data_IF_399264657574
#
_entry.id   IF_399264657574
#
_cell.length_a   1.000
_cell.length_b   1.000
_cell.length_c   1.000
_cell.angle_alpha   90.00
_cell.angle_beta   90.00
_cell.angle_gamma   90.00
#
_symmetry.space_group_name_H-M   'P 1'
#
loop_
_entity.id
_entity.type
_entity.pdbx_description
1 polymer ?
#
# COMPACT_ATOMS: atom_id res chain seq x y z
N UNK A 1 11.91 -11.88 -24.07
CA UNK A 1 12.30 -10.35 -23.97
C UNK A 1 13.71 -10.67 -23.25
N UNK A 2 14.44 -9.43 -23.97
CA UNK A 2 16.25 -9.93 -23.80
C UNK A 2 16.66 -9.38 -22.88
N UNK A 3 16.22 -9.44 -21.62
CA UNK A 3 16.17 -9.50 -20.21
C UNK A 3 16.86 -11.20 -19.90
N UNK A 4 17.87 -10.97 -18.79
CA UNK A 4 18.15 -12.38 -18.10
C UNK A 4 17.53 -12.31 -16.77
N UNK A 5 16.98 -13.05 -16.33
CA UNK A 5 16.68 -13.32 -15.08
C UNK A 5 17.43 -12.99 -14.24
N UNK A 6 17.84 -12.37 -12.62
CA UNK A 6 18.74 -12.83 -11.88
C UNK A 6 18.09 -14.20 -11.08
N UNK A 7 19.39 -15.16 -10.74
CA UNK A 7 19.55 -16.38 -10.81
C UNK A 7 19.01 -16.05 -9.20
N UNK A 8 17.83 -16.72 -8.26
CA UNK A 8 17.39 -16.90 -7.50
C UNK A 8 18.30 -17.42 -6.36
N UNK A 9 18.95 -18.16 -6.00
CA UNK A 9 19.93 -18.72 -5.31
C UNK A 9 21.18 -17.03 -5.29
N UNK A 10 21.22 -16.53 -5.94
CA UNK A 10 22.15 -14.76 -6.02
C UNK A 10 21.26 -14.20 -5.33
N UNK A 11 19.94 -13.73 -5.63
CA UNK A 11 19.09 -13.08 -4.73
C UNK A 11 18.78 -13.51 -3.31
N UNK A 12 18.87 -14.20 -3.23
CA UNK A 12 18.24 -14.76 -1.69
C UNK A 12 19.77 -14.78 -1.19
N UNK A 13 21.00 -14.69 -1.26
CA UNK A 13 22.42 -14.55 -1.38
C UNK A 13 21.95 -12.94 -0.57
N UNK A 14 21.76 -12.08 -1.23
CA UNK A 14 22.01 -10.38 -1.15
C UNK A 14 20.53 -9.97 -0.08
N UNK A 15 19.88 -10.82 -0.48
CA UNK A 15 18.31 -10.62 0.80
C UNK A 15 19.19 -10.78 2.05
N UNK A 16 20.01 -12.06 2.48
CA UNK A 16 20.74 -12.67 3.34
C UNK A 16 21.92 -11.91 4.03
N UNK A 17 22.41 -11.54 2.91
CA UNK A 17 23.48 -10.25 3.33
C UNK A 17 23.29 -8.66 3.43
N UNK A 18 21.90 -8.31 2.74
CA UNK A 18 21.56 -7.05 3.92
C UNK A 18 21.28 -7.22 5.38
N UNK A 19 20.14 -7.84 5.17
CA UNK A 19 19.79 -8.28 6.56
C UNK A 19 20.34 -8.47 7.58
N UNK A 20 22.09 -9.60 7.46
CA UNK A 20 22.84 -9.14 8.17
C UNK A 20 23.45 -8.37 8.46
N UNK A 21 23.73 -6.71 7.47
CA UNK A 21 24.00 -5.55 7.58
C UNK A 21 22.99 -4.61 8.16
N UNK A 22 21.73 -5.08 8.47
CA UNK A 22 20.45 -4.30 8.98
C UNK A 22 20.39 -3.11 7.70
N UNK A 23 20.26 -3.45 6.31
CA UNK A 23 20.26 -2.58 5.16
C UNK A 23 19.14 -3.00 4.54
N UNK A 24 18.32 -2.21 4.34
CA UNK A 24 16.13 -2.64 3.72
C UNK A 24 16.84 -2.72 2.56
N UNK A 25 15.79 -4.13 2.33
CA UNK A 25 15.39 -4.30 0.72
C UNK A 25 14.31 -3.75 0.10
N UNK A 26 14.66 -3.87 -0.80
CA UNK A 26 13.27 -3.27 -1.92
C UNK A 26 13.37 -3.77 -3.25
N UNK A 27 12.07 -4.43 -3.88
CA UNK A 27 11.91 -4.78 -4.99
C UNK A 27 10.82 -3.47 -5.34
N UNK A 28 11.14 -3.85 -6.69
CA UNK A 28 10.05 -3.37 -7.53
C UNK A 28 9.45 -3.95 -8.62
N UNK A 29 7.81 -4.14 -8.70
CA UNK A 29 7.35 -5.35 -9.39
C UNK A 29 6.49 -5.03 -10.61
N UNK A 30 6.49 -4.53 -11.96
CA UNK A 30 5.47 -4.69 -12.78
C UNK A 30 4.34 -5.33 -13.29
N UNK A 31 3.23 -5.57 -13.05
CA UNK A 31 2.07 -5.90 -13.81
C UNK A 31 1.82 -4.93 -15.21
N UNK A 32 0.94 -6.38 -16.07
CA UNK A 32 0.81 -6.12 -17.31
C UNK A 32 1.87 -6.11 -18.69
N UNK A 33 3.00 -6.41 -17.96
CA UNK A 33 4.21 -6.76 -19.45
C UNK A 33 4.06 -8.31 -20.15
N UNK A 34 4.15 -8.30 -20.86
CA UNK A 34 3.70 -9.31 -22.15
C UNK A 34 3.97 -10.27 -21.56
N UNK A 35 3.02 -11.37 -21.48
CA UNK A 35 2.59 -12.41 -21.22
C UNK A 35 2.26 -12.78 -19.53
N UNK A 36 2.08 -11.66 -18.67
CA UNK A 36 1.98 -11.57 -17.62
C UNK A 36 0.39 -11.92 -17.29
N UNK A 37 0.04 -12.75 -16.31
CA UNK A 37 -1.38 -12.62 -16.00
C UNK A 37 -1.39 -12.78 -14.73
N UNK A 38 -2.66 -12.13 -13.91
CA UNK A 38 -2.99 -12.02 -12.59
C UNK A 38 -2.18 -13.12 -11.75
N UNK A 39 -2.53 -14.21 -12.01
CA UNK A 39 -1.93 -15.31 -11.57
C UNK A 39 -0.65 -16.00 -11.09
N UNK A 40 0.40 -15.06 -12.32
CA UNK A 40 2.15 -15.15 -12.34
C UNK A 40 2.07 -13.94 -11.86
N UNK A 41 1.36 -13.03 -11.30
CA UNK A 41 1.78 -11.62 -10.82
C UNK A 41 1.79 -12.08 -9.60
N UNK A 42 0.44 -12.29 -8.75
CA UNK A 42 0.03 -12.67 -7.64
C UNK A 42 1.72 -13.38 -6.79
N UNK A 43 1.84 -14.42 -7.50
CA UNK A 43 2.66 -15.60 -7.46
C UNK A 43 4.18 -15.01 -7.04
N UNK A 44 4.16 -14.10 -8.06
CA UNK A 44 5.24 -13.53 -8.06
C UNK A 44 5.77 -12.42 -6.52
N UNK A 45 4.63 -11.66 -5.97
CA UNK A 45 4.34 -10.87 -5.02
C UNK A 45 4.30 -11.97 -3.83
N UNK A 46 3.58 -13.10 -3.62
CA UNK A 46 3.52 -13.71 -2.69
C UNK A 46 5.28 -14.27 -2.65
N UNK A 47 5.91 -14.84 -3.58
CA UNK A 47 7.15 -15.41 -3.72
C UNK A 47 8.26 -14.09 -2.64
N UNK A 48 7.80 -13.06 -3.48
CA UNK A 48 8.82 -11.37 -2.91
C UNK A 48 8.64 -11.57 -1.55
N UNK A 49 7.27 -11.68 -1.12
CA UNK A 49 7.12 -11.43 0.86
C UNK A 49 7.80 -12.50 1.17
N UNK A 50 7.77 -14.08 1.03
CA UNK A 50 8.09 -15.27 1.62
C UNK A 50 9.88 -15.14 1.44
N UNK A 51 10.33 -14.40 0.36
CA UNK A 51 11.94 -13.50 0.09
C UNK A 51 12.07 -12.75 1.67
N UNK A 52 11.29 -11.95 1.85
CA UNK A 52 11.59 -11.20 3.00
C UNK A 52 12.06 -9.95 3.06
N UNK A 53 11.88 -9.72 1.42
CA UNK A 53 11.57 -7.89 0.99
C UNK A 53 10.87 -7.29 2.40
N UNK A 54 11.92 -6.06 2.87
CA UNK A 54 11.00 -5.03 3.75
C UNK A 54 10.62 -4.24 3.43
N UNK A 55 11.08 -3.56 1.59
CA UNK A 55 9.64 -2.90 1.05
C UNK A 55 9.17 -4.04 -0.36
N UNK A 56 7.77 -4.36 -0.91
CA UNK A 56 7.57 -4.34 -2.15
C UNK A 56 6.67 -3.66 -2.78
N UNK A 57 6.89 -3.21 -3.95
CA UNK A 57 6.34 -2.10 -4.97
C UNK A 57 5.45 -2.49 -6.03
N UNK A 58 4.66 -2.41 -6.44
CA UNK A 58 4.03 -2.73 -7.27
C UNK A 58 3.49 -1.43 -8.03
N UNK A 59 3.44 -1.80 -9.70
CA UNK A 59 3.21 -0.78 -10.60
C UNK A 59 2.26 -1.18 -11.86
N UNK A 60 1.67 -0.68 -12.27
CA UNK A 60 1.28 -1.01 -13.96
C UNK A 60 1.87 -0.50 -14.99
N UNK A 61 2.14 -1.26 -15.67
CA UNK A 61 2.88 -1.49 -16.84
C UNK A 61 2.44 0.16 -17.40
N UNK A 62 3.26 1.27 -17.93
CA UNK A 62 2.97 2.48 -18.55
C UNK A 62 3.57 1.94 -19.93
N UNK A 63 2.87 3.26 -20.73
CA UNK A 63 3.91 3.70 -22.15
C UNK A 63 4.34 4.53 -22.16
N UNK A 64 5.31 5.22 -22.58
CA UNK A 64 6.05 5.87 -23.02
C UNK A 64 6.76 6.16 -24.33
N UNK A 65 7.02 7.19 -24.37
CA UNK A 65 8.19 7.49 -25.41
C UNK A 65 9.73 7.21 -25.50
N UNK A 66 10.13 6.37 -26.93
CA UNK A 66 11.03 5.42 -26.91
C UNK A 66 11.17 3.87 -26.47
N UNK A 67 10.19 3.53 -25.62
CA UNK A 67 9.91 1.80 -25.41
C UNK A 67 9.89 1.35 -26.52
N UNK A 68 10.60 0.49 -26.60
CA UNK A 68 9.68 -1.14 -27.73
C UNK A 68 8.73 -0.82 -27.40
N UNK A 69 7.86 -1.75 -26.43
CA UNK A 69 6.43 -1.54 -26.09
C UNK A 69 5.15 -0.46 -27.19
N UNK A 70 6.00 0.57 -27.01
CA UNK A 70 5.23 1.82 -27.84
C UNK A 70 5.24 1.70 -29.02
N UNK A 71 5.80 0.95 -29.77
CA UNK A 71 5.90 0.60 -31.33
C UNK A 71 4.63 -1.00 -32.05
N UNK A 72 4.48 0.49 -32.93
CA UNK A 72 3.14 0.05 -33.15
C UNK A 72 2.06 -1.68 -33.49
N UNK A 73 3.79 -2.27 -33.87
CA UNK A 73 3.95 -3.68 -33.89
C UNK A 73 3.87 -4.27 -32.84
N UNK A 74 4.85 -4.21 -31.67
CA UNK A 74 4.43 -4.53 -30.05
C UNK A 74 3.43 -4.47 -29.73
N UNK A 75 2.48 -3.50 -29.91
CA UNK A 75 1.15 -3.16 -29.30
C UNK A 75 0.21 -3.69 -29.77
N UNK A 76 0.11 -4.14 -31.22
CA UNK A 76 -0.63 -5.17 -32.10
C UNK A 76 -0.82 -6.20 -31.64
N UNK A 77 0.98 -6.98 -31.50
CA UNK A 77 1.64 -8.26 -31.12
C UNK A 77 0.63 -8.83 -29.77
N UNK A 78 0.70 -7.50 -29.20
CA UNK A 78 0.61 -8.05 -27.23
C UNK A 78 -1.11 -7.81 -27.14
N UNK A 79 -2.14 -7.04 -27.85
CA UNK A 79 -3.54 -6.44 -28.01
C UNK A 79 -3.85 -5.84 -27.10
N UNK A 80 -2.53 -4.94 -27.12
CA UNK A 80 -2.44 -3.98 -25.47
C UNK A 80 -3.58 -3.04 -25.86
N UNK A 81 -4.43 -2.89 -25.01
CA UNK A 81 -5.14 -1.97 -24.43
C UNK A 81 -5.03 -1.08 -23.29
N UNK A 82 -5.24 0.70 -23.21
CA UNK A 82 -4.39 1.60 -22.57
C UNK A 82 -5.96 2.66 -22.30
N UNK A 83 -5.36 3.36 -21.25
CA UNK A 83 -5.69 4.46 -20.52
C UNK A 83 -4.93 5.22 -20.05
N UNK A 84 -5.34 7.13 -19.83
CA UNK A 84 -4.82 7.59 -19.30
C UNK A 84 -5.36 8.25 -18.01
N UNK A 85 -4.27 8.38 -17.34
CA UNK A 85 -4.57 9.23 -16.01
C UNK A 85 -3.38 9.79 -15.65
N UNK A 86 -3.44 10.98 -14.26
CA UNK A 86 -2.98 12.19 -13.97
C UNK A 86 -1.70 11.41 -13.45
N UNK A 87 -0.66 11.67 -13.28
CA UNK A 87 0.63 11.52 -12.28
C UNK A 87 0.80 12.29 -11.63
N UNK A 88 -0.13 12.32 -10.65
CA UNK A 88 0.00 12.73 -9.39
C UNK A 88 -0.99 14.14 -9.50
N UNK A 89 -0.91 14.65 -8.61
CA UNK A 89 -1.06 16.70 -8.75
C UNK A 89 -0.25 17.78 -9.37
N UNK A 90 0.13 17.30 -10.13
CA UNK A 90 1.15 17.98 -11.13
C UNK A 90 0.47 18.65 -12.01
N UNK A 91 -0.08 19.67 -11.70
CA UNK A 91 -0.58 20.15 -12.92
C UNK A 91 -1.21 22.11 -12.47
N UNK A 92 -0.44 22.49 -13.41
CA UNK A 92 -0.38 24.33 -12.82
C UNK A 92 -0.87 24.96 -14.22
N UNK A 93 -0.94 26.32 -14.23
CA UNK A 93 -0.54 27.16 -15.42
C UNK A 93 0.99 27.78 -15.51
N UNK A 94 1.86 27.39 -16.70
CA UNK A 94 2.88 28.15 -17.02
C UNK A 94 2.57 29.20 -18.51
N UNK A 95 3.07 29.93 -18.23
CA UNK A 95 3.13 31.05 -19.45
C UNK A 95 1.79 31.21 -20.47
N UNK A 96 0.63 31.32 -19.30
CA UNK A 96 -0.63 31.40 -19.80
C UNK A 96 -1.47 29.79 -20.66
N UNK A 97 -0.37 28.87 -20.17
CA UNK A 97 -1.02 27.26 -20.86
C UNK A 97 -1.00 26.51 -19.98
N UNK A 98 -1.95 25.96 -19.63
CA UNK A 98 -2.28 24.85 -18.48
C UNK A 98 -1.12 23.86 -19.27
N UNK A 99 -0.76 23.01 -18.54
CA UNK A 99 0.35 22.31 -18.21
C UNK A 99 -0.24 21.10 -17.11
N UNK A 100 -0.13 19.32 -17.52
CA UNK A 100 -0.60 18.55 -16.88
C UNK A 100 0.30 17.55 -16.94
N UNK A 101 0.84 16.47 -15.99
CA UNK A 101 1.61 15.40 -15.92
C UNK A 101 0.66 14.31 -16.15
N UNK A 102 1.18 13.14 -16.85
CA UNK A 102 0.05 11.90 -17.28
C UNK A 102 0.58 10.76 -18.06
N UNK A 103 -0.05 9.74 -17.40
CA UNK A 103 0.49 8.63 -18.19
C UNK A 103 -0.37 7.31 -18.81
N UNK A 104 0.12 7.23 -19.67
CA UNK A 104 -0.57 6.44 -20.36
C UNK A 104 -0.13 4.56 -19.82
N UNK A 105 -1.14 4.42 -19.17
CA UNK A 105 -1.67 2.36 -18.15
C UNK A 105 -2.28 1.80 -19.40
N UNK A 106 -1.05 0.35 -19.32
CA UNK A 106 -2.30 -0.84 -19.99
C UNK A 106 -3.16 -1.30 -18.95
N UNK A 107 -4.44 -1.48 -19.35
CA UNK A 107 -5.51 -2.18 -18.60
C UNK A 107 -6.01 -3.40 -18.87
N UNK A 108 -5.14 -4.12 -20.38
CA UNK A 108 -5.84 -5.11 -20.91
C UNK A 108 -4.92 -5.34 -22.13
N UNK A 109 -4.52 -6.56 -21.66
CA UNK A 109 -3.53 -7.35 -23.11
C UNK A 109 -4.29 -9.08 -23.31
N UNK A 110 -3.41 -9.84 -24.14
CA UNK A 110 -3.97 -10.75 -24.66
C UNK A 110 -4.61 -11.75 -23.43
N UNK A 111 -3.32 -11.65 -22.36
CA UNK A 111 -2.96 -12.08 -20.87
C UNK A 111 -3.92 -12.04 -19.66
N UNK A 112 -4.17 -10.73 -19.84
CA UNK A 112 -5.49 -10.26 -18.39
C UNK A 112 -6.41 -9.31 -19.61
N UNK A 113 -7.25 -9.70 -18.68
CA UNK A 113 -8.55 -8.21 -18.94
C UNK A 113 -8.94 -6.97 -18.16
N UNK A 114 -9.62 -6.49 -18.07
CA UNK A 114 -9.82 -5.32 -17.11
C UNK A 114 -10.54 -5.21 -15.52
N UNK A 115 -10.81 -6.50 -15.86
CA UNK A 115 -11.36 -7.07 -14.53
C UNK A 115 -10.13 -7.43 -13.41
N UNK A 116 -8.95 -8.10 -14.13
CA UNK A 116 -7.90 -8.66 -13.75
C UNK A 116 -7.06 -7.24 -13.20
N UNK A 117 -6.94 -6.34 -13.97
CA UNK A 117 -6.18 -4.99 -14.13
C UNK A 117 -6.90 -4.49 -12.81
N UNK A 118 -8.04 -4.51 -12.33
CA UNK A 118 -8.83 -3.76 -11.04
C UNK A 118 -8.58 -4.66 -9.86
N UNK A 119 -8.64 -6.36 -10.27
CA UNK A 119 -7.85 -6.60 -9.11
C UNK A 119 -6.69 -6.24 -8.58
N UNK A 120 -5.96 -6.40 -9.19
CA UNK A 120 -4.48 -6.09 -9.23
C UNK A 120 -3.99 -4.76 -8.86
N UNK A 121 -5.40 -3.79 -8.86
CA UNK A 121 -5.22 -2.36 -8.69
C UNK A 121 -4.78 -2.53 -6.98
N UNK A 122 -6.04 -3.16 -6.45
CA UNK A 122 -6.44 -3.58 -5.27
C UNK A 122 -5.43 -4.06 -4.35
N UNK A 123 -4.47 -4.77 -4.79
CA UNK A 123 -3.39 -5.47 -4.53
C UNK A 123 -2.50 -4.52 -4.18
N UNK A 124 -2.21 -3.90 -5.66
CA UNK A 124 -1.18 -2.46 -5.55
C UNK A 124 -1.51 -1.69 -4.91
N UNK A 125 -2.72 -1.18 -4.34
CA UNK A 125 -2.68 -0.17 -3.12
C UNK A 125 -2.45 -0.89 -1.54
N UNK A 126 -3.05 -2.16 -1.48
CA UNK A 126 -2.88 -2.98 0.03
C UNK A 126 -1.15 -2.96 0.25
N UNK A 127 -1.03 -3.58 -0.22
CA UNK A 127 0.24 -3.90 -0.54
C UNK A 127 1.39 -2.61 -0.23
N UNK A 128 1.04 -1.17 -0.89
CA UNK A 128 1.79 0.13 -0.76
C UNK A 128 1.56 0.43 0.58
N UNK A 129 -0.10 0.13 1.10
CA UNK A 129 0.22 0.28 2.62
C UNK A 129 0.71 -0.47 3.86
N UNK A 130 0.88 -1.51 3.16
CA UNK A 130 1.58 -2.76 4.41
C UNK A 130 3.32 -2.18 4.41
N UNK A 131 3.71 -2.63 3.29
CA UNK A 131 4.87 -2.69 2.77
C UNK A 131 5.96 -1.01 2.60
N UNK A 132 5.23 0.11 2.21
CA UNK A 132 5.99 1.27 1.94
C UNK A 132 5.43 2.17 2.92
N UNK A 133 3.73 1.81 3.58
CA UNK A 133 3.54 3.19 4.89
C UNK A 133 3.01 2.53 5.90
N UNK A 134 4.02 1.15 6.02
CA UNK A 134 3.90 0.27 7.74
C UNK A 134 2.42 -0.06 8.05
N UNK A 135 1.34 0.13 7.13
CA UNK A 135 -0.16 -0.16 7.78
C UNK A 135 0.02 -1.45 8.46
N UNK A 136 -0.12 -1.12 9.67
CA UNK A 136 -0.65 -2.30 11.19
C UNK A 136 0.90 -3.15 10.74
N UNK A 137 2.03 -2.52 10.45
CA UNK A 137 3.24 -3.50 10.15
C UNK A 137 3.43 -4.91 11.03
N UNK A 138 3.31 -4.56 12.26
CA UNK A 138 3.21 -5.77 13.36
C UNK A 138 2.43 -7.34 12.88
N UNK A 139 0.99 -6.91 12.80
CA UNK A 139 0.17 -7.59 12.64
C UNK A 139 0.22 -8.76 11.11
N UNK A 140 0.96 -7.72 9.65
CA UNK A 140 0.95 -8.28 8.50
C UNK A 140 2.62 -9.14 8.70
N UNK A 141 3.76 -8.58 9.84
CA UNK A 141 4.71 -9.31 10.01
C UNK A 141 4.02 -11.04 10.46
N UNK A 142 3.28 -10.70 11.21
CA UNK A 142 3.09 -12.12 12.24
C UNK A 142 1.95 -13.24 11.20
N UNK A 143 0.82 -12.42 10.48
CA UNK A 143 0.54 -13.29 9.09
C UNK A 143 1.21 -13.85 8.32
N UNK A 144 2.71 -13.09 7.80
CA UNK A 144 3.54 -13.93 7.04
C UNK A 144 4.27 -14.84 7.73
N UNK A 145 4.60 -14.17 9.13
CA UNK A 145 5.18 -15.92 10.30
C UNK A 145 4.20 -17.03 9.65
N UNK A 146 2.92 -16.77 10.06
CA UNK A 146 1.95 -17.93 9.94
C UNK A 146 1.49 -17.94 8.92
N UNK A 147 2.35 -18.13 7.97
CA UNK A 147 2.27 -18.74 6.17
C UNK A 147 1.10 -18.07 5.75
N UNK A 148 0.49 -17.27 5.86
CA UNK A 148 -0.82 -16.31 5.45
C UNK A 148 -0.31 -15.70 4.39
N UNK A 149 -0.73 -16.78 2.65
CA UNK A 149 -0.87 -15.84 1.66
C UNK A 149 -1.21 -14.60 1.67
N UNK A 150 -0.66 -13.66 1.44
CA UNK A 150 -1.22 -12.25 1.42
C UNK A 150 -1.85 -11.98 0.09
N UNK A 151 -1.68 -12.24 -0.76
CA UNK A 151 -2.36 -11.98 -1.94
C UNK A 151 -3.80 -12.27 -2.07
N UNK A 152 -4.32 -13.47 -0.97
CA UNK A 152 -5.39 -14.10 -0.49
C UNK A 152 -6.03 -13.52 0.72
N UNK A 153 -5.14 -12.83 1.38
CA UNK A 153 -6.01 -11.44 2.45
C UNK A 153 -6.34 -10.72 1.96
N UNK A 154 -5.46 -9.86 0.23
CA UNK A 154 -6.06 -8.89 0.28
C UNK A 154 -7.14 -8.74 -0.58
N UNK A 155 -7.23 -10.34 -0.99
CA UNK A 155 -8.16 -10.51 -2.02
C UNK A 155 -9.66 -10.89 -0.94
N UNK A 156 -9.37 -11.39 -0.16
CA UNK A 156 -10.79 -10.97 1.05
C UNK A 156 -11.24 -9.72 1.22
N UNK A 157 -9.88 -8.80 1.65
CA UNK A 157 -10.19 -7.92 2.01
C UNK A 157 -11.00 -6.88 0.97
N UNK A 158 -10.94 -6.99 0.03
CA UNK A 158 -11.48 -5.84 -1.30
C UNK A 158 -12.66 -7.11 -1.56
N UNK A 159 -12.99 -8.03 -1.84
CA UNK A 159 -14.03 -8.82 -2.07
C UNK A 159 -14.58 -9.48 -0.09
N UNK A 160 -14.94 -9.08 0.59
CA UNK A 160 -15.50 -9.45 2.00
C UNK A 160 -16.47 -10.39 1.93
N UNK A 161 -16.73 -11.81 2.19
CA UNK A 161 -17.56 -12.84 2.81
C UNK A 161 -18.77 -12.54 2.97
N UNK A 162 -19.98 -12.66 2.08
CA UNK A 162 -21.12 -12.32 2.57
C UNK A 162 -21.70 -12.41 3.91
N UNK A 163 -21.68 -13.89 4.27
CA UNK A 163 -22.01 -14.05 4.99
C UNK A 163 -21.51 -14.09 6.44
N UNK A 164 -20.59 -12.74 6.46
CA UNK A 164 -20.46 -12.05 7.86
C UNK A 164 -20.90 -10.73 7.70
N UNK A 165 -21.03 -10.24 8.65
CA UNK A 165 -21.75 -8.67 8.75
C UNK A 165 -20.29 -7.78 9.38
N UNK A 166 -20.62 -6.76 8.33
CA UNK A 166 -18.85 -6.13 8.11
C UNK A 166 -19.43 -4.31 8.63
N UNK A 167 -18.62 -3.38 9.13
CA UNK A 167 -19.07 -2.29 9.19
C UNK A 167 -19.36 -1.34 8.30
N UNK A 168 -20.27 -0.77 7.82
CA UNK A 168 -20.82 0.02 7.14
C UNK A 168 -19.85 0.94 6.96
N UNK A 169 -19.07 1.85 7.82
CA UNK A 169 -17.87 2.35 7.32
C UNK A 169 -16.32 1.30 6.08
N UNK A 170 -16.24 0.47 6.84
CA UNK A 170 -15.25 -0.33 5.51
C UNK A 170 -15.79 -0.59 4.63
N UNK A 171 -17.28 -0.87 4.55
CA UNK A 171 -18.08 -1.00 3.11
C UNK A 171 -18.23 -0.05 2.28
N UNK A 172 -18.24 1.31 2.79
CA UNK A 172 -18.24 2.70 2.26
C UNK A 172 -16.98 2.75 1.44
N UNK A 173 -15.46 2.65 2.24
CA UNK A 173 -14.47 2.99 2.14
C UNK A 173 -14.09 1.66 1.35
N UNK A 174 -14.36 0.93 0.97
CA UNK A 174 -13.96 -0.19 -0.54
C UNK A 174 -14.35 0.42 -1.85
N UNK A 175 -15.73 1.18 -1.55
CA UNK A 175 -16.66 1.67 -2.49
C UNK A 175 -15.71 2.94 -3.22
N UNK A 176 -15.69 3.74 -2.21
CA UNK A 176 -15.08 5.13 -2.47
C UNK A 176 -13.58 4.50 -2.91
N UNK A 177 -12.86 3.50 -2.72
CA UNK A 177 -11.64 3.38 -3.28
C UNK A 177 -11.48 2.92 -4.92
N UNK A 178 -12.93 1.80 -4.99
CA UNK A 178 -13.18 1.01 -6.63
C UNK A 178 -13.74 2.30 -7.28
N UNK A 179 -14.17 3.40 -6.45
CA UNK A 179 -14.87 4.47 -7.24
C UNK A 179 -13.52 5.23 -8.41
N UNK A 180 -12.83 5.74 -7.25
CA UNK A 180 -11.40 6.24 -7.68
C UNK A 180 -11.01 5.74 -8.57
N UNK A 181 -10.55 4.59 -8.51
CA UNK A 181 -9.77 3.96 -9.02
C UNK A 181 -10.23 3.84 -10.70
N UNK A 182 -11.50 3.12 -10.82
CA UNK A 182 -12.22 3.46 -12.24
C UNK A 182 -12.26 5.03 -12.87
N UNK A 183 -12.80 5.85 -11.81
CA UNK A 183 -12.67 7.12 -12.50
C UNK A 183 -11.61 7.66 -13.11
N UNK A 184 -10.49 7.39 -12.30
CA UNK A 184 -9.09 7.94 -12.75
C UNK A 184 -8.42 7.40 -14.10
N UNK A 185 -9.31 6.79 -14.77
CA UNK A 185 -9.13 6.61 -15.83
C UNK A 185 -9.83 7.05 -17.36
N UNK A 186 -9.27 7.59 -17.95
CA UNK A 186 -9.62 8.17 -19.38
C UNK A 186 -9.19 7.84 -20.66
N UNK A 187 -10.40 7.39 -21.98
CA UNK A 187 -10.02 7.25 -22.89
C UNK A 187 -9.17 7.58 -23.99
N UNK A 188 -8.35 9.36 -23.63
CA UNK A 188 -7.93 10.02 -24.13
C UNK A 188 -7.45 10.91 -23.19
N UNK A 189 -5.80 11.27 -23.55
CA UNK A 189 -5.16 12.42 -23.56
C UNK A 189 -6.06 14.03 -23.10
N UNK A 190 -6.96 14.13 -24.20
CA UNK A 190 -7.50 15.23 -24.72
C UNK A 190 -9.03 15.22 -23.46
N UNK A 191 -9.07 14.28 -23.41
CA UNK A 191 -10.55 13.69 -22.48
C UNK A 191 -10.07 14.34 -20.80
N UNK A 192 -8.73 13.61 -20.42
CA UNK A 192 -8.06 13.78 -19.19
C UNK A 192 -7.86 15.32 -18.97
N UNK A 193 -7.22 16.14 -20.58
CA UNK A 193 -7.06 17.72 -19.89
C UNK A 193 -7.94 18.16 -19.51
N UNK A 194 -9.09 18.18 -20.45
CA UNK A 194 -10.38 18.89 -19.82
C UNK A 194 -11.00 18.77 -18.83
N UNK A 195 -10.80 17.74 -18.19
CA UNK A 195 -11.52 17.36 -16.57
C UNK A 195 -10.35 17.79 -15.93
N UNK A 196 -8.98 17.61 -15.90
CA UNK A 196 -8.07 18.26 -15.22
C UNK A 196 -8.21 19.53 -15.37
N UNK A 197 -8.19 20.66 -16.56
CA UNK A 197 -8.31 21.40 -16.57
C UNK A 197 -9.49 22.69 -15.75
N UNK A 198 -10.89 21.70 -16.12
CA UNK A 198 -12.21 22.19 -15.71
C UNK A 198 -12.07 22.20 -13.73
N UNK A 199 -11.64 21.24 -13.08
CA UNK A 199 -10.98 20.82 -12.29
C UNK A 199 -10.04 22.27 -11.52
N UNK A 200 -9.12 22.35 -12.61
CA UNK A 200 -8.19 23.53 -11.36
C UNK A 200 -8.81 24.90 -11.31
N UNK A 201 -9.80 25.04 -12.85
CA UNK A 201 -10.67 26.30 -12.89
C UNK A 201 -11.60 26.70 -11.34
N UNK A 202 -12.38 25.26 -11.76
CA UNK A 202 -13.52 25.51 -10.50
C UNK A 202 -12.88 25.19 -8.42
N UNK A 203 -11.28 25.13 -8.60
CA UNK A 203 -10.32 24.56 -7.64
C UNK A 203 -10.21 26.60 -7.05
N UNK A 204 -10.33 27.59 -8.19
CA UNK A 204 -9.17 28.71 -7.98
C UNK A 204 -8.30 28.79 -8.40
N UNK A 205 -7.97 28.46 -9.27
CA UNK A 205 -6.17 27.78 -9.97
C UNK A 205 -5.42 26.85 -9.32
N UNK A 206 -6.48 26.61 -8.37
CA UNK A 206 -5.29 25.08 -7.65
C UNK A 206 -5.39 23.82 -7.99
N UNK A 207 -4.72 22.73 -7.41
CA UNK A 207 -4.94 21.52 -7.44
C UNK A 207 -5.99 20.98 -7.17
N UNK A 208 -7.14 20.34 -7.49
CA UNK A 208 -8.24 19.39 -6.61
C UNK A 208 -7.61 18.43 -5.67
N UNK A 209 -8.44 17.67 -5.36
CA UNK A 209 -7.97 16.29 -4.00
C UNK A 209 -6.92 15.61 -4.54
N UNK A 210 -5.93 15.59 -3.29
CA UNK A 210 -5.14 14.32 -4.28
C UNK A 210 -5.46 13.28 -5.13
N UNK A 211 -4.35 13.41 -6.11
CA UNK A 211 -4.65 11.86 -7.54
C UNK A 211 -4.14 11.11 -7.41
N UNK A 212 -3.22 10.64 -6.15
CA UNK A 212 -2.13 9.70 -6.21
C UNK A 212 -3.17 8.89 -4.95
N UNK A 213 -3.91 8.08 -5.49
CA UNK A 213 -4.92 6.93 -4.89
C UNK A 213 -4.63 5.79 -3.84
N UNK A 214 -3.28 5.66 -4.18
CA UNK A 214 -2.96 4.60 -3.02
C UNK A 214 -2.04 5.48 -1.79
N UNK A 215 -1.38 6.47 -1.90
CA UNK A 215 -0.80 7.31 -0.91
C UNK A 215 -2.17 7.79 -0.35
N UNK A 216 -3.31 8.58 -0.64
CA UNK A 216 -4.31 9.08 -0.11
C UNK A 216 -5.46 8.21 0.61
N UNK A 217 -5.79 6.91 0.00
CA UNK A 217 -6.45 5.93 0.39
C UNK A 217 -5.40 5.22 2.24
N UNK A 218 -4.41 5.28 1.27
CA UNK A 218 -3.10 4.61 2.77
C UNK A 218 -2.87 5.97 3.93
N UNK A 219 -3.11 6.97 3.75
CA UNK A 219 -3.55 7.95 5.09
C UNK A 219 -4.68 7.83 5.22
N UNK A 220 -5.77 7.77 4.49
CA UNK A 220 -6.92 6.93 5.33
C UNK A 220 -7.20 6.13 6.14
N UNK A 221 -6.53 5.00 5.88
CA UNK A 221 -6.40 3.60 6.52
C UNK A 221 -5.73 3.79 8.27
N UNK A 222 -4.52 4.56 7.52
CA UNK A 222 -3.64 4.53 8.60
C UNK A 222 -4.78 5.76 9.96
N UNK A 223 -5.42 6.88 9.31
CA UNK A 223 -5.31 8.25 10.13
C UNK A 223 -6.92 8.06 10.62
N UNK A 224 -7.49 8.28 9.18
CA UNK A 224 -8.59 8.56 9.25
C UNK A 224 -9.95 7.50 9.53
N UNK A 225 -9.85 6.43 9.07
CA UNK A 225 -10.37 4.78 9.57
C UNK A 225 -10.26 4.09 10.52
N UNK A 226 -9.78 4.36 11.65
CA UNK A 226 -9.39 3.82 13.23
C UNK A 226 -10.40 3.13 13.50
N UNK A 227 -11.28 3.37 12.97
CA UNK A 227 -12.61 3.21 14.31
C UNK A 227 -12.75 1.73 13.76
N UNK A 228 -13.08 1.49 13.02
CA UNK A 228 -13.25 -0.15 12.35
C UNK A 228 -12.18 -1.00 12.28
N UNK A 229 -10.93 -0.37 11.69
CA UNK A 229 -9.57 -0.97 10.95
C UNK A 229 -9.83 -2.33 12.19
N UNK A 230 -9.21 -2.85 13.76
CA UNK A 230 -9.22 -3.51 14.33
C UNK A 230 -10.45 -4.64 14.61
N UNK A 231 -11.83 -4.12 14.12
CA UNK A 231 -12.71 -5.41 14.15
C UNK A 231 -12.40 -6.10 12.66
N UNK A 232 -12.37 -5.32 11.44
CA UNK A 232 -12.13 -5.76 10.41
C UNK A 232 -10.94 -6.61 10.12
N UNK A 233 -9.73 -6.04 10.69
CA UNK A 233 -8.91 -6.97 10.58
C UNK A 233 -8.73 -8.47 11.80
N UNK A 234 -9.57 -8.28 12.86
CA UNK A 234 -10.05 -9.60 13.79
C UNK A 234 -11.07 -10.79 12.58
N UNK A 235 -12.15 -9.53 12.32
CA UNK A 235 -13.08 -10.99 11.23
C UNK A 235 -12.39 -11.77 9.90
N UNK A 236 -11.38 -11.20 9.08
CA UNK A 236 -10.88 -11.18 8.43
C UNK A 236 -10.07 -12.72 8.94
N UNK A 237 -9.22 -12.63 9.96
CA UNK A 237 -8.33 -13.93 11.33
C UNK A 237 -9.16 -14.93 11.41
N UNK A 238 -10.61 -14.59 11.57
CA UNK A 238 -11.24 -15.74 11.87
C UNK A 238 -12.01 -16.23 11.04
N UNK A 239 -12.11 -15.70 10.15
CA UNK A 239 -12.53 -16.23 8.58
C UNK A 239 -11.45 -17.23 8.02
N UNK A 240 -10.08 -16.11 7.86
CA UNK A 240 -8.91 -17.06 7.87
C UNK A 240 -9.14 -18.49 8.25
N UNK A 241 -8.97 -18.52 9.68
CA UNK A 241 -8.92 -20.11 11.08
C UNK A 241 -10.05 -20.89 10.26
N UNK A 242 -11.36 -20.67 10.15
CA UNK A 242 -12.61 -20.94 9.94
C UNK A 242 -12.91 -21.36 8.59
N UNK A 243 -12.35 -21.03 7.51
CA UNK A 243 -12.79 -21.21 6.22
C UNK A 243 -11.57 -21.81 5.20
N UNK A 244 -10.07 -21.17 5.30
CA UNK A 244 -9.23 -21.58 4.54
C UNK A 244 -8.11 -22.47 5.37
N UNK A 245 -8.80 -22.70 7.25
CA UNK A 245 -7.38 -23.49 7.40
C UNK A 245 -6.42 -22.89 8.31
N UNK A 246 -6.35 -22.15 8.15
CA UNK A 246 -5.38 -21.49 9.10
C UNK A 246 -4.82 -21.76 10.31
N UNK A 247 -4.32 -21.19 11.22
CA UNK A 247 -4.12 -21.42 12.76
C UNK A 247 -3.61 -20.45 13.50
N UNK A 248 -4.03 -18.95 13.27
CA UNK A 248 -3.72 -18.06 13.58
C UNK A 248 -3.93 -17.72 15.00
N UNK A 249 -3.01 -17.46 15.67
CA UNK A 249 -3.93 -17.05 17.11
C UNK A 249 -4.18 -15.87 17.14
N UNK A 250 -5.76 -16.01 17.83
CA UNK A 250 -6.43 -14.38 17.61
C UNK A 250 -6.12 -13.14 18.96
N UNK A 251 -5.49 -13.92 19.68
CA UNK A 251 -4.55 -12.96 21.05
C UNK A 251 -3.55 -12.51 20.39
N UNK A 252 -2.85 -13.09 19.51
CA UNK A 252 -1.58 -13.05 19.21
C UNK A 252 -1.82 -11.36 18.16
N UNK A 253 -2.55 -11.94 17.38
CA UNK A 253 -3.32 -10.87 16.52
C UNK A 253 -3.98 -9.70 16.72
N UNK A 254 -4.64 -9.96 17.79
CA UNK A 254 -5.57 -8.90 19.02
C UNK A 254 -4.38 -7.90 19.12
N UNK A 255 -3.58 -8.42 19.83
CA UNK A 255 -2.05 -7.77 20.34
C UNK A 255 -1.23 -6.69 19.51
N UNK A 256 -0.98 -7.59 18.42
CA UNK A 256 0.08 -7.26 17.29
C UNK A 256 -1.32 -5.83 16.57
N UNK A 257 -2.30 -5.96 16.77
CA UNK A 257 -2.79 -4.98 15.95
C UNK A 257 -2.91 -3.83 17.16
N UNK A 258 -3.19 -3.95 18.40
CA UNK A 258 -3.00 -2.48 19.52
C UNK A 258 -1.80 -2.13 19.72
N UNK A 259 -0.74 -3.00 19.35
CA UNK A 259 0.98 -2.37 19.44
C UNK A 259 0.75 -1.42 18.45
N UNK A 260 0.00 -1.43 17.17
CA UNK A 260 0.43 -0.80 15.77
C UNK A 260 -0.83 0.13 16.28
N UNK A 261 -1.40 0.43 16.85
CA UNK A 261 -2.38 1.54 17.53
C UNK A 261 -1.96 2.70 18.30
N UNK A 262 -0.92 1.96 19.30
CA UNK A 262 0.00 2.78 20.32
C UNK A 262 1.35 3.00 19.59
N UNK A 263 1.79 2.77 18.11
CA UNK A 263 3.04 3.42 17.97
C UNK A 263 3.12 4.40 17.24
N UNK A 264 1.40 4.60 16.67
CA UNK A 264 1.15 5.76 15.61
C UNK A 264 1.11 6.89 16.24
N UNK A 265 1.88 7.88 15.84
CA UNK A 265 1.75 8.89 16.25
C UNK A 265 0.49 9.70 15.85
N UNK A 266 -0.30 10.47 17.50
CA UNK A 266 -1.26 11.94 16.81
C UNK A 266 -1.27 13.01 16.44
N UNK A 267 -0.90 12.86 15.24
CA UNK A 267 -0.70 14.49 14.45
C UNK A 267 -1.23 15.68 14.88
N UNK A 268 -2.59 15.54 15.55
CA UNK A 268 -3.38 16.23 15.51
C UNK A 268 -3.55 16.51 17.29
N UNK A 269 -2.84 15.66 18.01
CA UNK A 269 -3.27 15.50 19.52
C UNK A 269 -1.85 15.64 19.97
N UNK A 270 -1.98 14.99 21.04
CA UNK A 270 -0.41 14.36 22.03
C UNK A 270 0.53 13.49 21.33
N UNK A 271 1.84 13.94 20.81
CA UNK A 271 3.03 13.53 20.66
C UNK A 271 3.52 12.69 21.42
N UNK A 272 3.74 12.57 22.71
CA UNK A 272 4.24 12.23 24.21
C UNK A 272 4.48 10.61 23.76
N UNK A 273 5.41 10.66 24.82
CA UNK A 273 5.92 9.09 24.57
C UNK A 273 4.98 8.24 24.98
N UNK A 274 4.48 7.31 24.96
CA UNK A 274 3.26 6.05 25.55
C UNK A 274 4.37 4.39 25.62
N UNK A 275 3.48 4.15 26.37
CA UNK A 275 3.69 2.84 26.74
C UNK A 275 2.70 2.07 26.90
N UNK A 276 3.40 0.52 25.96
CA UNK A 276 2.90 -0.46 25.82
C UNK A 276 3.15 -1.35 27.12
N UNK A 277 2.34 -1.99 27.52
CA UNK A 277 2.27 -3.11 28.31
C UNK A 277 2.24 -4.25 27.84
N UNK A 278 2.96 -5.73 27.80
CA UNK A 278 3.04 -6.79 27.30
C UNK A 278 3.38 -7.96 27.59
N UNK A 279 3.64 -9.10 27.77
CA UNK A 279 3.70 -10.35 27.80
C UNK A 279 4.28 -11.02 27.14
N UNK A 280 5.21 -10.15 25.59
CA UNK A 280 5.93 -10.96 25.09
C UNK A 280 7.26 -10.46 24.99
N UNK A 281 8.35 -10.40 24.36
CA UNK A 281 9.82 -10.00 24.28
C UNK A 281 9.82 -10.03 22.80
N UNK A 282 9.07 -8.63 22.66
CA UNK A 282 8.51 -8.19 21.38
C UNK A 282 9.64 -7.47 20.71
N UNK A 283 11.12 -7.27 21.87
CA UNK A 283 12.54 -6.81 20.93
C UNK A 283 13.15 -8.00 20.64
N UNK A 284 12.90 -9.02 20.74
CA UNK A 284 13.98 -10.62 20.84
C UNK A 284 13.12 -10.54 19.32
N UNK A 285 11.87 -10.47 19.21
CA UNK A 285 10.79 -11.10 18.29
C UNK A 285 11.37 -10.23 16.86
N UNK A 286 11.49 -8.93 17.37
CA UNK A 286 11.98 -8.52 16.00
C UNK A 286 13.24 -8.09 15.86
N UNK A 287 14.59 -8.27 16.61
CA UNK A 287 16.02 -8.64 16.33
C UNK A 287 16.48 -9.75 15.78
N UNK A 288 15.28 -11.22 15.94
CA UNK A 288 15.32 -12.06 15.59
C UNK A 288 14.62 -11.80 13.81
N UNK A 289 14.02 -11.25 13.54
CA UNK A 289 13.40 -10.87 12.05
C UNK A 289 12.34 -11.64 11.80
N UNK A 290 11.48 -11.85 13.28
CA UNK A 290 10.48 -12.68 13.18
C UNK A 290 10.09 -13.84 12.93
N UNK A 291 11.30 -14.74 13.14
CA UNK A 291 11.48 -15.96 12.58
C UNK A 291 10.95 -16.70 13.94
N UNK A 292 10.14 -17.09 14.50
CA UNK A 292 10.01 -17.77 15.92
C UNK A 292 8.79 -17.38 16.39
N UNK A 293 7.44 -17.79 16.91
CA UNK A 293 6.78 -17.79 17.41
C UNK A 293 6.73 -17.18 18.30
N UNK A 294 5.58 -15.53 18.26
CA UNK A 294 5.44 -14.76 19.89
C UNK A 294 5.21 -15.17 20.49
N UNK A 295 3.95 -16.13 21.16
CA UNK A 295 4.07 -17.31 22.05
C UNK A 295 5.19 -17.87 22.53
N UNK A 296 6.45 -17.92 21.70
CA UNK A 296 7.41 -18.86 22.45
C UNK A 296 8.60 -17.89 23.44
N UNK A 297 7.97 -16.77 23.22
CA UNK A 297 8.19 -14.96 23.61
C UNK A 297 8.20 -14.68 24.91
N UNK A 298 7.50 -15.31 25.62
CA UNK A 298 6.80 -15.28 26.88
C UNK A 298 7.38 -14.79 28.24
N UNK A 299 7.35 -13.52 28.62
CA UNK A 299 8.22 -12.80 29.67
C UNK A 299 7.62 -12.50 30.76
N UNK A 300 7.94 -12.49 32.39
CA UNK A 300 7.38 -12.00 33.11
C UNK A 300 7.33 -10.39 32.87
N UNK A 301 6.05 -10.01 32.40
CA UNK A 301 5.29 -8.81 31.91
C UNK A 301 6.31 -7.62 32.15
N UNK A 302 6.53 -7.29 30.65
CA UNK A 302 6.96 -5.95 30.29
C UNK A 302 6.45 -4.74 30.19
N UNK A 303 7.06 -3.26 30.20
CA UNK A 303 6.58 -2.29 29.45
C UNK A 303 7.62 -1.95 28.67
N UNK A 304 7.17 -1.81 27.78
CA UNK A 304 7.97 -1.19 26.61
C UNK A 304 7.41 0.64 26.55
N UNK A 305 8.64 1.23 25.95
CA UNK A 305 8.16 2.65 25.56
C UNK A 305 8.44 2.92 24.41
N UNK A 306 7.67 3.79 23.71
CA UNK A 306 7.65 4.36 22.05
C UNK A 306 7.83 5.77 22.68
N UNK A 307 8.73 6.07 21.94
CA UNK A 307 9.38 7.83 21.86
C UNK A 307 9.47 8.01 20.10
N UNK A 308 8.92 9.51 19.96
CA UNK A 308 9.62 9.85 18.62
C UNK A 308 10.81 10.43 18.93
N UNK A 309 11.65 10.49 18.13
CA UNK A 309 13.31 11.38 18.31
C UNK A 309 12.99 12.47 18.35
N UNK A 310 14.09 13.52 18.69
CA UNK A 310 14.20 14.82 19.03
C UNK A 310 14.07 15.08 17.27
N UNK A 311 14.55 14.50 16.46
CA UNK A 311 14.58 15.20 15.02
C UNK A 311 12.96 14.62 14.78
N UNK A 312 12.41 13.42 14.59
CA UNK A 312 10.73 13.44 14.40
C UNK A 312 9.87 14.66 15.13
N UNK A 313 9.97 14.57 15.98
CA UNK A 313 9.24 15.85 17.21
C UNK A 313 9.42 17.34 15.99
N UNK A 314 10.42 17.77 15.59
CA UNK A 314 10.77 19.09 15.19
C UNK A 314 10.70 18.57 13.71
N UNK A 315 10.45 18.15 12.97
CA UNK A 315 10.06 17.07 11.73
C UNK A 315 8.24 17.71 11.65
N UNK A 316 7.27 17.13 13.06
CA UNK A 316 6.10 17.29 12.94
C UNK A 316 5.95 18.44 13.36
N UNK A 317 6.88 19.13 14.20
CA UNK A 317 6.09 20.19 14.40
C UNK A 317 6.35 21.39 13.46
N UNK A 318 6.81 21.08 12.43
CA UNK A 318 7.07 22.05 11.18
C UNK A 318 6.20 21.94 10.24
N UNK A 319 5.82 20.59 10.06
CA UNK A 319 4.64 19.93 9.12
C UNK A 319 3.30 20.95 9.92
N UNK A 320 3.09 20.63 10.98
CA UNK A 320 1.95 20.89 11.56
C UNK A 320 1.97 22.52 11.80
N UNK A 321 2.88 23.09 11.49
CA UNK A 321 2.78 24.94 11.47
C UNK A 321 2.34 25.05 10.21
N UNK A 322 2.66 24.64 8.99
CA UNK A 322 2.14 24.90 7.94
C UNK A 322 0.87 24.13 7.49
N UNK A 323 0.26 22.90 8.21
CA UNK A 323 -0.97 22.09 7.54
C UNK A 323 -1.84 21.77 8.66
N UNK A 324 -1.29 22.57 9.61
CA UNK A 324 -2.60 22.23 10.77
C UNK A 324 -3.92 22.41 10.51
N UNK A 325 -4.12 23.69 9.71
CA UNK A 325 -5.69 24.13 9.38
C UNK A 325 -6.31 23.50 8.37
N UNK A 326 -5.62 22.60 7.56
CA UNK A 326 -6.04 21.99 6.43
C UNK A 326 -7.17 21.26 6.86
N UNK A 327 -7.78 20.90 5.88
CA UNK A 327 -8.53 19.28 5.74
C UNK A 327 -8.14 18.30 6.48
N UNK A 328 -8.93 17.30 7.26
CA UNK A 328 -7.90 16.19 7.48
C UNK A 328 -8.04 15.30 6.61
N UNK A 329 -8.45 15.11 5.32
CA UNK A 329 -7.90 14.19 3.75
C UNK A 329 -6.92 15.11 3.46
N UNK A 330 -6.96 15.90 3.30
CA UNK A 330 -5.56 16.69 3.02
C UNK A 330 -4.34 16.59 3.75
N UNK A 331 -4.79 17.38 5.00
CA UNK A 331 -3.37 17.00 5.90
C UNK A 331 -2.74 15.45 6.41
N UNK A 332 -3.65 14.43 6.40
CA UNK A 332 -3.17 13.47 6.50
C UNK A 332 -2.56 13.09 5.26
N UNK A 333 -3.08 13.59 3.76
CA UNK A 333 -1.80 12.77 2.39
C UNK A 333 -0.85 13.79 2.75
N UNK A 334 -0.86 14.67 3.11
CA UNK A 334 0.45 15.72 3.31
C UNK A 334 1.55 15.17 3.91
N UNK A 335 0.74 14.63 5.81
CA UNK A 335 1.68 13.79 6.03
C UNK A 335 2.66 12.76 5.49
N UNK A 336 1.47 11.89 5.51
CA UNK A 336 2.00 10.48 5.02
C UNK A 336 2.95 10.30 3.51
N UNK A 337 2.96 11.59 2.64
CA UNK A 337 3.78 12.16 1.67
C UNK A 337 4.84 12.57 1.88
N UNK A 338 5.20 13.72 2.46
CA UNK A 338 5.97 14.56 3.36
C UNK A 338 7.14 13.89 4.19
N UNK A 339 6.57 13.32 5.22
CA UNK A 339 7.03 13.64 6.74
C UNK A 339 7.33 11.86 7.46
N UNK A 340 6.27 11.31 6.61
CA UNK A 340 5.94 9.66 6.86
C UNK A 340 6.08 9.69 8.70
N UNK A 341 5.22 10.08 8.84
CA UNK A 341 5.19 10.26 10.96
C UNK A 341 5.30 9.20 11.58
#
# INVERSE_FOLDING_TARGET
INRKNVNEEKMESVIGWAKEKNISTTTELIFGLPYETRDSFTTLLDRSVKRGFDKILCHNLFIMDGIELNRRKQREQFSLETKYRLLGSNYEEVDGSFVMEHEEVVVKSDSFDYDDYLYIRNINFLFYAIFVQDFQRWFFKYLVQMEVVLSDFVLQFFSPPNEISWPAAYLRFLQDFRSDVENEQYESREELYRDTHKTYLENGNQVGRPSRINVYFGSRLIYLEKNWIKEVLMKHVEYLNSQKGYSIDCGHADFLIRMGEVERVDLRGDISDRTLSCEYDILAWIREGFRTNLGARLEKYRTVSLSATKDQKILIGEFCSKFFDSPDSEFYYAAVDMIYP
#
